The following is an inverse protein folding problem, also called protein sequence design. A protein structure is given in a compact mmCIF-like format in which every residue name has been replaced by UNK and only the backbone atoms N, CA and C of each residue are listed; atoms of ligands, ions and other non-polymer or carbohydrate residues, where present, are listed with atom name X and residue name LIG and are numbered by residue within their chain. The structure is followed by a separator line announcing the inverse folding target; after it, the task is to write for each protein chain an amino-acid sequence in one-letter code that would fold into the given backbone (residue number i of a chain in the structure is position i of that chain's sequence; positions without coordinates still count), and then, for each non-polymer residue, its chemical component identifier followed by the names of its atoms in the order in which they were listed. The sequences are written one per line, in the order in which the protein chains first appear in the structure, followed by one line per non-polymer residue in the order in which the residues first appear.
data_IF_373198921899
#
_entry.id   IF_373198921899
#
_cell.length_a   1.000
_cell.length_b   1.000
_cell.length_c   1.000
_cell.angle_alpha   90.00
_cell.angle_beta   90.00
_cell.angle_gamma   90.00
#
_symmetry.space_group_name_H-M   'P 1'
#
loop_
_entity.id
_entity.type
_entity.pdbx_description
1 polymer ?
#
# COMPACT_ATOMS: atom_id res chain seq x y z
N UNK A 1 -2.18 -32.56 -6.16
CA UNK A 1 -3.13 -31.83 -7.05
C UNK A 1 -3.33 -30.80 -6.53
N UNK A 2 -2.83 -29.42 -7.29
CA UNK A 2 -3.01 -28.37 -6.86
C UNK A 2 -4.33 -27.94 -6.93
N UNK A 3 -4.81 -27.19 -5.50
CA UNK A 3 -6.08 -27.09 -5.02
C UNK A 3 -6.47 -25.69 -5.69
N UNK A 4 -7.66 -25.65 -6.36
CA UNK A 4 -7.80 -23.86 -7.15
C UNK A 4 -8.49 -22.82 -6.18
N UNK A 5 -7.11 -22.43 -5.82
CA UNK A 5 -7.67 -21.20 -4.64
C UNK A 5 -7.77 -20.06 -5.49
N UNK A 6 -9.16 -19.12 -5.19
CA UNK A 6 -9.01 -17.41 -5.75
C UNK A 6 -7.92 -16.80 -5.56
N UNK A 7 -7.81 -15.71 -6.60
CA UNK A 7 -6.73 -14.74 -6.09
C UNK A 7 -6.49 -13.88 -5.14
N UNK A 8 -7.64 -13.64 -4.32
CA UNK A 8 -7.99 -13.07 -3.25
C UNK A 8 -7.17 -13.90 -1.95
N UNK A 9 -7.61 -15.23 -2.06
CA UNK A 9 -7.14 -16.09 -0.92
C UNK A 9 -5.49 -16.12 -1.10
N UNK A 10 -4.59 -16.33 -2.44
CA UNK A 10 -3.89 -16.11 -2.67
C UNK A 10 -3.02 -15.30 -2.31
N UNK A 11 -3.01 -14.05 -2.27
CA UNK A 11 -2.68 -12.69 -1.82
C UNK A 11 -2.69 -12.74 -0.71
N UNK A 12 -4.12 -13.27 -0.04
CA UNK A 12 -3.44 -13.15 1.38
C UNK A 12 -2.86 -14.23 2.15
N UNK A 13 -2.72 -15.42 1.59
CA UNK A 13 -2.09 -16.38 2.63
C UNK A 13 -0.23 -16.28 1.67
N UNK A 14 -0.15 -15.26 0.58
CA UNK A 14 1.47 -14.18 0.94
C UNK A 14 1.73 -13.44 1.95
N UNK A 15 0.60 -12.55 2.10
CA UNK A 15 0.63 -11.69 3.25
C UNK A 15 0.72 -12.37 4.65
N UNK A 16 -0.02 -13.36 4.53
CA UNK A 16 0.46 -14.06 6.07
C UNK A 16 1.65 -14.42 6.06
N UNK A 17 2.47 -14.87 4.91
CA UNK A 17 3.92 -15.76 5.08
C UNK A 17 4.89 -14.42 5.01
N UNK A 18 4.43 -13.01 4.42
CA UNK A 18 4.98 -12.08 4.51
C UNK A 18 5.12 -11.68 6.11
N UNK A 19 4.36 -11.68 6.78
CA UNK A 19 4.14 -11.12 7.97
C UNK A 19 4.36 -12.59 9.15
N UNK A 20 4.52 -13.37 9.02
CA UNK A 20 4.98 -14.52 9.85
C UNK A 20 6.95 -14.70 9.89
N UNK A 21 7.27 -13.80 8.71
CA UNK A 21 8.84 -13.87 8.15
C UNK A 21 9.43 -12.56 8.32
N UNK A 22 8.26 -11.66 9.78
CA UNK A 22 8.93 -10.30 9.71
C UNK A 22 9.80 -9.17 8.93
N UNK A 23 8.72 -9.65 7.18
CA UNK A 23 9.84 -9.36 6.34
C UNK A 23 9.71 -8.06 6.39
N UNK A 24 10.56 -7.19 6.58
CA UNK A 24 10.43 -5.20 5.93
C UNK A 24 10.55 -4.75 5.03
N UNK A 25 9.97 -3.45 5.20
CA UNK A 25 10.07 -2.74 3.47
C UNK A 25 11.37 -2.81 3.34
N UNK A 26 11.66 -2.62 1.61
CA UNK A 26 12.79 -3.28 1.07
C UNK A 26 13.63 -4.65 0.99
N UNK A 27 13.10 -5.73 1.89
CA UNK A 27 13.65 -6.96 2.30
C UNK A 27 13.06 -7.47 0.94
N UNK A 28 13.85 -8.99 1.03
CA UNK A 28 13.64 -10.09 -0.22
C UNK A 28 12.29 -10.89 0.08
N UNK A 29 11.08 -10.55 -0.81
CA UNK A 29 10.16 -11.62 -0.27
C UNK A 29 9.94 -13.24 -0.83
N UNK A 30 9.76 -14.18 -0.35
CA UNK A 30 9.96 -15.44 -1.08
C UNK A 30 9.68 -15.30 -2.26
N UNK A 31 10.40 -16.59 -3.20
CA UNK A 31 10.44 -16.92 -4.59
C UNK A 31 9.21 -17.44 -4.84
N UNK A 32 8.69 -17.21 -6.13
CA UNK A 32 7.28 -18.06 -6.92
C UNK A 32 7.59 -19.48 -6.75
N UNK A 33 8.71 -20.35 -6.40
CA UNK A 33 8.54 -21.37 -6.14
C UNK A 33 7.93 -22.13 -4.75
N UNK A 34 8.87 -21.24 -3.97
CA UNK A 34 8.65 -21.30 -2.69
C UNK A 34 7.45 -20.99 -2.06
N UNK A 35 7.20 -19.96 -2.62
CA UNK A 35 5.46 -19.85 -2.39
C UNK A 35 4.25 -20.39 -2.99
N UNK A 36 4.89 -21.48 -4.19
CA UNK A 36 3.86 -21.94 -4.87
C UNK A 36 3.94 -23.42 -4.27
N UNK A 37 5.15 -23.94 -3.49
CA UNK A 37 5.23 -25.13 -2.75
C UNK A 37 4.65 -24.65 -1.46
N UNK A 38 4.83 -24.10 -0.71
CA UNK A 38 3.99 -23.36 0.97
C UNK A 38 2.45 -23.67 0.06
N UNK A 39 1.74 -22.84 -0.38
CA UNK A 39 0.57 -22.59 -0.12
C UNK A 39 0.19 -23.79 -0.90
N UNK A 40 0.91 -24.66 -1.82
CA UNK A 40 0.04 -25.52 -2.47
C UNK A 40 -0.64 -25.38 -3.68
N UNK A 41 0.00 -24.40 -4.08
CA UNK A 41 -1.26 -23.24 -5.61
C UNK A 41 -0.14 -23.57 -6.54
N UNK A 42 -0.67 -23.54 -7.56
CA UNK A 42 -0.05 -23.47 -9.41
C UNK A 42 1.03 -22.17 -9.24
N UNK A 43 2.32 -22.45 -9.66
CA UNK A 43 2.75 -21.37 -9.94
C UNK A 43 2.77 -19.76 -10.52
N UNK A 44 1.55 -20.56 -11.46
CA UNK A 44 0.93 -19.03 -12.36
C UNK A 44 -0.09 -18.65 -11.32
N UNK A 45 -0.79 -19.44 -10.60
CA UNK A 45 -1.78 -18.77 -9.58
C UNK A 45 -0.76 -17.88 -8.56
N UNK A 46 0.32 -18.06 -8.20
CA UNK A 46 1.44 -17.31 -7.80
C UNK A 46 1.81 -16.21 -8.37
N UNK A 47 2.02 -16.60 -9.60
CA UNK A 47 2.34 -15.52 -10.57
C UNK A 47 1.63 -14.09 -10.59
N UNK A 48 0.46 -14.51 -10.90
CA UNK A 48 -1.00 -13.85 -10.86
C UNK A 48 -1.10 -12.62 -9.84
N UNK A 49 -1.00 -13.56 -8.52
CA UNK A 49 -1.09 -12.46 -7.37
C UNK A 49 0.03 -11.79 -6.44
N UNK A 50 1.46 -12.44 -7.11
CA UNK A 50 2.51 -11.69 -7.44
C UNK A 50 2.39 -10.29 -8.29
N UNK A 51 1.79 -10.56 -9.13
CA UNK A 51 1.06 -9.41 -10.32
C UNK A 51 0.87 -8.61 -9.62
N UNK A 52 -0.65 -8.52 -9.15
CA UNK A 52 -1.33 -8.33 -8.83
C UNK A 52 -0.82 -7.17 -7.41
N UNK A 53 -0.46 -8.00 -7.04
CA UNK A 53 1.00 -6.75 -5.69
C UNK A 53 1.67 -5.96 -6.48
N UNK A 54 2.55 -6.40 -7.43
CA UNK A 54 3.22 -5.65 -7.82
C UNK A 54 2.76 -4.23 -8.36
N UNK A 55 1.29 -4.73 -9.27
CA UNK A 55 0.42 -3.37 -10.04
C UNK A 55 -0.13 -2.76 -8.83
N UNK A 56 -0.77 -3.17 -7.42
CA UNK A 56 -1.21 -2.11 -6.36
C UNK A 56 0.22 -1.77 -5.59
N UNK A 57 1.85 -1.52 -5.80
CA UNK A 57 2.47 -1.24 -5.52
C UNK A 57 3.13 -1.70 -4.34
N UNK A 58 2.60 -2.88 -3.82
CA UNK A 58 3.08 -3.95 -2.49
C UNK A 58 4.23 -4.26 -3.03
N UNK A 59 4.76 -4.75 -3.70
CA UNK A 59 6.10 -5.23 -4.51
C UNK A 59 6.93 -4.52 -5.45
N UNK A 60 8.37 -4.64 -5.87
CA UNK A 60 8.72 -4.78 -6.84
C UNK A 60 9.73 -5.78 -7.22
N UNK A 61 10.06 -5.65 -8.73
CA UNK A 61 11.07 -7.35 -8.79
C UNK A 61 12.03 -6.28 -9.03
N UNK A 62 13.37 -6.76 -8.94
CA UNK A 62 14.56 -6.17 -9.41
C UNK A 62 15.07 -7.56 -9.73
N UNK A 63 15.41 -7.41 -11.78
CA UNK A 63 15.71 -8.38 -12.69
C UNK A 63 17.11 -9.35 -12.22
N UNK A 64 16.99 -10.73 -12.43
CA UNK A 64 18.10 -11.18 -11.93
C UNK A 64 18.26 -11.16 -10.16
N UNK A 65 17.52 -10.36 -9.48
CA UNK A 65 17.73 -10.42 -7.85
C UNK A 65 16.59 -11.51 -6.95
N UNK A 66 15.35 -10.73 -7.73
CA UNK A 66 14.04 -11.39 -6.87
C UNK A 66 13.02 -10.12 -6.43
N UNK A 67 12.37 -10.75 -5.91
CA UNK A 67 10.85 -9.70 -5.59
C UNK A 67 10.94 -9.25 -4.31
N UNK A 68 10.66 -7.88 -3.69
CA UNK A 68 11.28 -7.27 -2.81
C UNK A 68 9.43 -6.93 -2.09
N UNK A 69 9.58 -6.73 -0.67
CA UNK A 69 8.51 -5.75 -0.49
C UNK A 69 8.69 -4.32 -0.64
N UNK A 70 7.44 -3.20 -1.37
CA UNK A 70 8.05 -2.06 -1.48
C UNK A 70 7.35 -1.26 0.05
N UNK A 71 7.71 -0.11 -0.24
CA UNK A 71 6.88 0.53 1.01
C UNK A 71 5.85 0.91 0.47
N UNK A 72 4.46 0.70 0.62
CA UNK A 72 2.73 0.70 0.44
C UNK A 72 2.57 2.70 0.23
N UNK A 73 3.87 3.24 0.50
CA UNK A 73 4.20 4.46 0.18
C UNK A 73 3.64 4.91 -1.18
N UNK A 74 4.23 3.44 -2.17
CA UNK A 74 4.40 3.42 -3.78
C UNK A 74 3.39 4.04 -4.17
N UNK A 75 3.56 4.89 -4.95
CA UNK A 75 2.87 6.21 -5.50
C UNK A 75 2.51 5.83 -6.13
N UNK A 76 2.11 4.77 -7.48
CA UNK A 76 1.97 4.34 -8.41
C UNK A 76 0.29 4.17 -8.21
N UNK A 77 -0.51 3.81 -7.57
CA UNK A 77 -1.80 3.34 -7.46
C UNK A 77 -2.68 4.56 -7.33
N UNK A 78 -2.05 5.90 -6.17
CA UNK A 78 -2.47 7.00 -5.64
C UNK A 78 -1.76 7.68 -6.90
N UNK A 79 -1.25 7.81 -7.58
CA UNK A 79 -0.64 8.85 -8.63
C UNK A 79 -1.84 8.43 -9.63
N UNK A 80 -2.58 6.89 -9.32
CA UNK A 80 -3.33 6.73 -10.80
C UNK A 80 -4.79 7.17 -10.26
N UNK A 81 -4.89 7.20 -9.44
CA UNK A 81 -6.05 7.56 -8.41
C UNK A 81 -6.50 8.92 -8.28
N UNK A 82 -5.25 9.63 -7.66
CA UNK A 82 -5.25 11.13 -7.75
C UNK A 82 -5.58 11.36 -9.14
N UNK A 83 -4.60 11.11 -10.34
CA UNK A 83 -5.01 11.76 -11.97
C UNK A 83 -6.41 11.68 -12.38
N UNK A 84 -7.20 10.49 -11.93
CA UNK A 84 -8.45 10.81 -12.11
C UNK A 84 -9.27 11.41 -11.08
N UNK A 85 -8.76 11.74 -9.81
CA UNK A 85 -9.91 12.29 -8.64
C UNK A 85 -9.51 13.67 -8.69
N UNK A 86 -8.65 14.41 -9.28
CA UNK A 86 -8.43 15.62 -9.04
C UNK A 86 -7.89 16.25 -10.36
N UNK A 87 -9.00 16.39 -11.35
CA UNK A 87 -8.58 16.78 -12.69
C UNK A 87 -8.67 18.46 -12.85
N UNK A 88 -9.34 19.05 -11.91
CA UNK A 88 -9.55 19.96 -11.66
C UNK A 88 -8.95 21.09 -10.61
N UNK A 89 -9.20 22.69 -10.69
CA UNK A 89 -8.52 23.12 -9.58
C UNK A 89 -9.45 23.19 -8.32
N UNK A 90 -10.79 23.01 -8.63
CA UNK A 90 -11.83 22.91 -7.63
C UNK A 90 -11.80 21.82 -7.03
N UNK A 91 -11.66 20.68 -7.90
CA UNK A 91 -11.28 19.37 -6.89
C UNK A 91 -9.77 18.93 -5.90
N UNK A 92 -8.81 19.81 -6.55
CA UNK A 92 -7.55 20.49 -5.81
C UNK A 92 -7.92 20.98 -4.16
N UNK A 93 -8.93 22.02 -4.59
CA UNK A 93 -9.06 23.09 -3.61
C UNK A 93 -10.03 22.06 -2.31
N UNK A 94 -11.14 21.01 -3.00
CA UNK A 94 -11.92 20.28 -2.03
C UNK A 94 -10.94 19.13 -1.24
N UNK A 95 -9.49 18.60 -1.57
CA UNK A 95 -8.46 18.09 -1.30
C UNK A 95 -8.16 18.94 0.11
N UNK A 96 -7.65 20.10 -0.19
CA UNK A 96 -7.62 20.98 0.98
C UNK A 96 -8.40 21.24 1.77
N UNK A 97 -9.59 21.00 1.60
CA UNK A 97 -10.33 21.45 2.90
C UNK A 97 -10.52 19.46 3.62
N UNK A 98 -10.60 18.61 2.68
CA UNK A 98 -10.39 17.38 3.56
C UNK A 98 -9.11 17.35 4.59
N UNK A 99 -7.74 17.78 3.97
CA UNK A 99 -7.06 18.21 4.82
C UNK A 99 -6.73 18.78 6.10
N UNK A 100 -7.77 20.14 5.52
CA UNK A 100 -8.35 21.00 6.58
C UNK A 100 -8.53 20.21 7.93
N UNK A 101 -9.49 19.44 7.12
CA UNK A 101 -10.55 18.97 8.56
C UNK A 101 -9.96 17.81 9.47
N UNK A 102 -8.85 17.15 8.63
CA UNK A 102 -7.75 16.02 9.95
C UNK A 102 -7.46 17.39 10.60
N UNK A 103 -6.57 18.52 10.50
CA UNK A 103 -5.92 19.19 10.81
C UNK A 103 -6.84 19.64 12.36
N UNK A 104 -8.03 19.97 11.98
CA UNK A 104 -9.03 20.72 13.07
C UNK A 104 -9.07 19.60 13.96
N UNK A 105 -9.55 18.12 13.50
CA UNK A 105 -9.79 17.63 14.47
C UNK A 105 -8.57 17.11 14.93
N UNK A 106 -7.48 16.82 14.84
CA UNK A 106 -6.51 16.68 15.61
C UNK A 106 -6.38 17.61 16.46
N UNK A 107 -6.42 19.15 16.39
CA UNK A 107 -6.14 20.59 17.38
C UNK A 107 -6.97 20.01 18.53
N UNK A 108 -8.56 19.77 17.68
CA UNK A 108 -9.72 19.49 18.55
C UNK A 108 -9.48 19.18 19.89
N UNK A 109 -9.10 17.47 19.31
CA UNK A 109 -9.22 16.45 20.54
C UNK A 109 -7.48 16.55 21.48
N UNK A 110 -6.47 17.53 20.85
CA UNK A 110 -5.62 16.91 21.40
C UNK A 110 -4.94 18.59 22.56
N UNK A 111 -6.18 19.58 22.17
CA UNK A 111 -5.59 21.20 22.40
C UNK A 111 -4.61 21.82 21.97
N UNK A 112 -4.34 21.38 20.96
CA UNK A 112 -3.05 21.91 19.83
C UNK A 112 -1.56 21.20 20.10
N UNK A 113 -1.73 19.88 21.11
CA UNK A 113 -0.30 19.36 21.59
C UNK A 113 0.33 18.80 20.46
N UNK A 114 -0.83 18.09 19.61
CA UNK A 114 -0.35 17.15 18.19
C UNK A 114 -0.73 18.34 17.19
N UNK A 115 0.36 17.51 16.18
CA UNK A 115 -0.30 17.83 14.65
C UNK A 115 -0.89 16.08 14.19
N UNK A 116 -1.15 16.14 12.77
CA UNK A 116 -1.66 15.42 11.92
C UNK A 116 -0.40 14.56 12.17
N UNK A 117 0.54 14.79 11.90
CA UNK A 117 1.96 13.93 11.86
C UNK A 117 2.33 13.02 12.85
N UNK A 118 2.12 13.61 14.17
CA UNK A 118 2.56 12.92 15.26
C UNK A 118 1.46 12.51 16.20
N UNK A 119 0.08 12.79 15.86
CA UNK A 119 -0.84 12.16 16.73
C UNK A 119 -0.89 10.82 16.37
N UNK A 120 -1.43 9.86 17.72
CA UNK A 120 -1.69 8.56 17.56
C UNK A 120 -2.70 7.81 16.48
N UNK A 121 -2.70 8.13 15.27
CA UNK A 121 -3.48 7.49 14.19
C UNK A 121 -2.59 7.11 13.15
N UNK A 122 -1.92 5.85 12.91
CA UNK A 122 -1.46 5.70 11.91
C UNK A 122 -2.22 5.98 10.40
N UNK A 123 -3.63 5.61 10.32
CA UNK A 123 -3.59 5.54 8.91
C UNK A 123 -4.18 7.17 9.01
N UNK A 124 -4.97 8.01 9.63
CA UNK A 124 -4.86 9.20 9.86
C UNK A 124 -3.40 10.54 9.14
N UNK A 125 -2.66 9.62 9.60
CA UNK A 125 -0.92 9.76 9.40
C UNK A 125 -0.48 9.50 7.71
N UNK A 126 -0.48 8.55 7.01
CA UNK A 126 -0.67 7.88 6.39
C UNK A 126 -1.11 8.99 5.20
N UNK A 127 -2.90 8.83 5.41
CA UNK A 127 -3.80 9.80 4.38
C UNK A 127 -3.15 10.91 4.38
N UNK A 128 -2.67 11.71 5.44
CA UNK A 128 -2.05 13.26 5.39
C UNK A 128 -1.23 13.44 4.13
N UNK A 129 -0.29 12.50 4.83
CA UNK A 129 0.98 12.45 3.94
C UNK A 129 0.82 12.10 2.31
N UNK A 130 -0.21 11.22 2.04
CA UNK A 130 -0.34 11.10 0.39
C UNK A 130 -1.05 12.14 -0.43
N UNK A 131 -2.14 12.47 1.04
CA UNK A 131 -3.33 13.84 -0.11
C UNK A 131 -2.07 15.32 0.16
N UNK A 132 -0.98 15.31 0.89
CA UNK A 132 -0.15 16.60 0.44
C UNK A 132 0.29 16.85 -0.37
N UNK A 133 0.68 15.64 -1.52
CA UNK A 133 1.51 15.60 -2.69
C UNK A 133 0.75 15.99 -3.78
N UNK A 134 -0.67 16.03 -3.33
CA UNK A 134 -1.70 16.78 -4.50
C UNK A 134 -2.18 18.27 -3.96
N UNK A 135 -1.75 18.11 -3.09
CA UNK A 135 -2.47 19.57 -2.73
C UNK A 135 -1.78 20.90 -3.00
N UNK A 136 -0.74 20.97 -3.05
CA UNK A 136 0.29 21.56 -3.62
C UNK A 136 0.72 23.02 -3.12
N UNK A 137 0.58 22.30 -1.44
CA UNK A 137 1.52 22.94 -0.11
C UNK A 137 2.39 22.33 0.90
#
# INVERSE_FOLDING_TARGET
MSEKKGLEAVIEEIYAIIDSKDIQVGQKIPSERYLSENLNVSRQSVREALRALEFLGIIYVRRGEGTYLADIDSHQLFELIAKYLIRTDKQRHELGEVQHMMEEYVDRKTGSEDTVLTYDNKIMRKIYVILKKYTGR
#
